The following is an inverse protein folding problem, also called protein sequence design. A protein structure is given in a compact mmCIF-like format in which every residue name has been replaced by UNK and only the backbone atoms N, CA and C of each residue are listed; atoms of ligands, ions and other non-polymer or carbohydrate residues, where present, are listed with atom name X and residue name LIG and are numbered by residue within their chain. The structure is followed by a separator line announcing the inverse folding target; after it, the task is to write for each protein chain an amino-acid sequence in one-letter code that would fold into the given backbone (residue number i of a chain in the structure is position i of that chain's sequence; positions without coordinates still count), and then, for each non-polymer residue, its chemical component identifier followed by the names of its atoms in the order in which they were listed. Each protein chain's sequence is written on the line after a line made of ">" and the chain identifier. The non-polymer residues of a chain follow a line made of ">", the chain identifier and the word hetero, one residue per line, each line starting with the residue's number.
data_IF_486489568267
#
_entry.id   IF_486489568267
#
_cell.length_a   1.000
_cell.length_b   1.000
_cell.length_c   1.000
_cell.angle_alpha   90.00
_cell.angle_beta   90.00
_cell.angle_gamma   90.00
#
_symmetry.space_group_name_H-M   'P 1'
#
loop_
_entity.id
_entity.type
_entity.pdbx_description
1 polymer ?
#
# COMPACT_ATOMS: atom_id res chain seq x y z
N UNK A 1 -88.44 12.49 2.95
CA UNK A 1 -87.83 12.36 2.24
C UNK A 1 -86.26 12.28 3.12
N UNK A 2 -85.70 11.45 3.18
CA UNK A 2 -84.49 11.48 4.00
C UNK A 2 -83.88 11.43 3.41
N UNK A 3 -82.46 12.71 2.99
CA UNK A 3 -80.99 12.62 2.38
C UNK A 3 -80.15 11.99 3.46
N UNK A 4 -79.13 10.94 3.35
CA UNK A 4 -78.31 10.90 3.62
C UNK A 4 -77.09 11.23 3.26
N UNK A 5 -75.93 11.46 3.94
CA UNK A 5 -74.94 12.29 3.54
C UNK A 5 -73.87 11.56 4.06
N UNK A 6 -73.32 10.79 2.62
CA UNK A 6 -72.09 10.11 3.08
C UNK A 6 -70.93 10.66 3.27
N UNK A 7 -70.16 10.29 4.23
CA UNK A 7 -68.72 11.38 4.96
C UNK A 7 -67.80 10.57 4.11
N UNK A 8 -66.97 11.00 3.05
CA UNK A 8 -65.45 10.18 2.22
C UNK A 8 -64.63 10.35 3.62
N UNK A 9 -64.06 9.86 3.32
CA UNK A 9 -62.59 9.49 4.51
C UNK A 9 -61.80 9.64 3.94
N UNK A 10 -60.90 10.72 3.11
CA UNK A 10 -59.42 10.62 2.34
C UNK A 10 -58.21 10.48 3.60
N UNK A 11 -58.30 9.33 3.49
CA UNK A 11 -56.73 8.56 3.93
C UNK A 11 -55.71 9.31 3.54
N UNK A 12 -55.12 10.13 4.38
CA UNK A 12 -53.35 10.92 3.98
C UNK A 12 -52.44 9.21 4.07
N UNK A 13 -52.58 9.11 3.22
CA UNK A 13 -51.21 8.16 2.41
C UNK A 13 -49.60 9.22 2.93
N UNK A 14 -49.04 9.18 4.12
CA UNK A 14 -47.53 9.91 4.40
C UNK A 14 -46.50 9.15 4.12
N UNK A 15 -46.74 9.59 2.25
CA UNK A 15 -45.35 8.86 2.12
C UNK A 15 -44.09 9.43 3.10
N UNK A 16 -43.69 8.25 3.32
CA UNK A 16 -41.89 8.52 3.86
C UNK A 16 -41.06 8.98 2.69
N UNK A 17 -40.88 9.67 2.10
CA UNK A 17 -40.18 10.17 1.16
C UNK A 17 -38.35 9.67 1.26
N UNK A 18 -38.20 8.78 0.66
CA UNK A 18 -36.87 8.25 0.71
C UNK A 18 -35.85 9.65 -0.19
N UNK A 19 -35.07 9.87 0.78
CA UNK A 19 -34.09 11.27 0.72
C UNK A 19 -33.34 10.56 -0.55
N UNK A 20 -33.06 10.86 -1.40
CA UNK A 20 -32.08 10.40 -2.56
C UNK A 20 -30.79 10.45 -1.41
N UNK A 21 -30.39 9.22 -1.49
CA UNK A 21 -28.77 9.24 -0.92
C UNK A 21 -27.66 9.86 -2.50
N UNK A 22 -27.49 10.95 -1.90
CA UNK A 22 -26.49 11.43 -3.15
C UNK A 22 -25.79 10.62 -3.40
N UNK A 23 -25.08 9.78 -4.28
CA UNK A 23 -23.86 9.13 -4.63
C UNK A 23 -22.78 10.39 -4.46
N UNK A 24 -21.96 10.03 -3.55
CA UNK A 24 -20.72 10.67 -3.59
C UNK A 24 -19.63 10.19 -4.61
N UNK A 25 -18.81 11.07 -4.82
CA UNK A 25 -17.53 10.84 -6.07
C UNK A 25 -16.44 10.86 -5.15
N UNK A 26 -15.71 10.03 -4.64
CA UNK A 26 -14.48 10.39 -3.18
C UNK A 26 -13.27 10.41 -4.54
N UNK A 27 -12.37 11.33 -4.59
CA UNK A 27 -11.10 11.42 -5.27
C UNK A 27 -10.11 11.37 -4.39
N UNK A 28 -9.49 10.31 -4.31
CA UNK A 28 -7.45 9.83 -3.86
C UNK A 28 -7.17 10.00 -5.36
N UNK A 29 -5.31 9.76 -4.44
CA UNK A 29 -4.25 9.92 -5.34
C UNK A 29 -3.25 9.36 -4.88
N UNK A 30 -1.99 8.28 -5.44
CA UNK A 30 -1.09 7.95 -4.75
C UNK A 30 -0.49 6.76 -4.98
N UNK A 31 0.27 5.67 -3.95
CA UNK A 31 0.46 4.56 -3.93
C UNK A 31 0.01 3.70 -4.99
N UNK A 32 1.06 2.83 -5.50
CA UNK A 32 0.37 1.96 -6.60
C UNK A 32 0.25 0.49 -5.96
N UNK A 33 1.02 0.66 -4.66
CA UNK A 33 1.20 -0.47 -3.67
C UNK A 33 0.01 -1.08 -3.10
N UNK A 34 -1.40 -0.29 -2.55
CA UNK A 34 -2.77 -0.28 -2.79
C UNK A 34 -3.69 -1.16 -3.73
N UNK A 35 -3.19 -0.49 -4.80
CA UNK A 35 -4.07 0.11 -5.75
C UNK A 35 -4.86 -1.64 -6.12
N UNK A 36 -4.19 -2.70 -6.35
CA UNK A 36 -5.15 -3.94 -6.17
C UNK A 36 -6.40 -3.63 -5.31
N UNK A 37 -6.09 -3.58 -3.63
CA UNK A 37 -7.08 -3.70 -2.71
C UNK A 37 -8.15 -2.79 -2.33
N UNK A 38 -7.66 -1.12 -3.31
CA UNK A 38 -8.77 -0.06 -3.02
C UNK A 38 -9.51 -0.09 -4.37
N UNK A 39 -8.77 -0.73 -5.86
CA UNK A 39 -9.91 -1.35 -7.27
C UNK A 39 -10.96 -1.72 -6.08
N UNK A 40 -10.59 -2.92 -5.83
CA UNK A 40 -11.38 -4.09 -5.56
C UNK A 40 -12.53 -3.30 -4.54
N UNK A 41 -12.00 -2.53 -3.18
CA UNK A 41 -13.01 -2.06 -2.29
C UNK A 41 -14.04 -0.92 -3.20
N UNK A 42 -13.10 -0.73 -3.58
CA UNK A 42 -14.09 0.57 -4.47
C UNK A 42 -15.45 0.15 -5.75
N UNK A 43 -15.03 -1.01 -5.79
CA UNK A 43 -15.98 -1.65 -6.78
C UNK A 43 -17.65 -2.49 -6.12
N UNK A 44 -16.70 -2.96 -4.43
CA UNK A 44 -17.75 -3.44 -3.63
C UNK A 44 -18.79 -2.29 -2.88
N UNK A 45 -17.58 -1.06 -2.57
CA UNK A 45 -17.95 -0.22 -1.99
C UNK A 45 -19.53 0.34 -1.82
N UNK A 46 -19.00 0.90 -4.26
CA UNK A 46 -20.20 1.31 -5.06
C UNK A 46 -21.59 0.54 -4.98
N UNK A 47 -20.99 -0.87 -5.06
CA UNK A 47 -22.31 -1.82 -5.45
C UNK A 47 -23.37 -1.74 -4.31
N UNK A 48 -22.70 -1.43 -2.58
CA UNK A 48 -23.60 -1.50 -1.24
C UNK A 48 -24.12 0.32 -1.16
N UNK A 49 -23.12 0.89 -1.53
CA UNK A 49 -23.82 2.67 -1.15
C UNK A 49 -24.40 3.23 -1.92
N UNK A 50 -23.88 3.40 -3.30
CA UNK A 50 -23.64 3.82 -4.43
C UNK A 50 -22.98 5.17 -4.84
N UNK A 51 -21.76 5.38 -3.54
CA UNK A 51 -20.90 6.03 -3.68
C UNK A 51 -19.60 5.26 -4.66
N UNK A 52 -19.01 6.26 -5.55
CA UNK A 52 -17.50 5.90 -6.10
C UNK A 52 -16.49 6.61 -5.55
N UNK A 53 -15.32 5.58 -5.54
CA UNK A 53 -14.28 6.18 -5.07
C UNK A 53 -13.29 6.05 -6.76
N UNK A 54 -12.59 7.31 -6.96
CA UNK A 54 -11.58 7.94 -8.19
C UNK A 54 -10.71 7.90 -7.42
N UNK A 55 -9.91 6.99 -7.41
CA UNK A 55 -8.37 6.20 -7.14
C UNK A 55 -7.75 6.34 -8.51
N UNK A 56 -6.31 7.69 -8.58
CA UNK A 56 -5.48 7.56 -9.56
C UNK A 56 -4.29 6.85 -8.92
N UNK A 57 -4.10 5.89 -9.65
CA UNK A 57 -2.90 4.97 -9.48
C UNK A 57 -1.35 5.33 -9.71
N UNK A 58 -0.52 6.92 -9.20
CA UNK A 58 0.53 7.73 -9.96
C UNK A 58 1.81 7.47 -9.07
N UNK A 59 1.70 6.97 -7.40
CA UNK A 59 2.93 6.29 -7.19
C UNK A 59 2.66 7.60 -5.68
N UNK A 60 3.43 7.77 -4.71
CA UNK A 60 3.58 7.95 -3.25
C UNK A 60 3.86 9.43 -3.62
N UNK A 61 4.64 9.93 -4.40
CA UNK A 61 5.21 11.24 -4.54
C UNK A 61 4.48 11.75 -5.39
N UNK A 62 3.48 10.93 -6.48
CA UNK A 62 2.02 11.92 -6.74
C UNK A 62 1.36 12.09 -6.00
N UNK A 63 0.81 11.06 -4.94
CA UNK A 63 -0.09 11.28 -3.78
C UNK A 63 0.13 12.73 -2.66
N UNK A 64 1.40 12.75 -2.09
CA UNK A 64 1.89 13.84 -1.67
C UNK A 64 1.46 14.63 -2.28
N UNK A 65 2.24 14.85 -3.44
CA UNK A 65 2.28 16.64 -4.02
C UNK A 65 0.37 16.92 -4.54
N UNK A 66 -0.55 16.21 -4.78
CA UNK A 66 -1.86 16.14 -4.86
C UNK A 66 -2.26 16.50 -4.06
N UNK A 67 -2.37 16.28 -2.70
CA UNK A 67 -2.95 16.44 -1.13
C UNK A 67 -2.51 17.57 -0.68
N UNK A 68 -0.89 17.98 -0.93
CA UNK A 68 -0.45 19.21 -0.41
C UNK A 68 -1.09 20.26 -1.62
N UNK A 69 -1.15 20.21 -2.76
CA UNK A 69 -1.95 20.97 -3.17
C UNK A 69 -3.40 21.52 -3.36
N UNK A 70 -4.10 20.69 -2.37
CA UNK A 70 -5.56 20.32 -2.07
C UNK A 70 -6.50 19.92 -3.67
N UNK A 71 -5.73 19.25 -4.55
CA UNK A 71 -6.63 18.68 -5.55
C UNK A 71 -7.40 17.41 -5.30
N UNK A 72 -7.11 16.48 -4.14
CA UNK A 72 -7.47 15.39 -3.67
C UNK A 72 -8.20 15.34 -2.46
N UNK A 73 -9.22 14.51 -2.35
CA UNK A 73 -9.99 14.42 -0.77
C UNK A 73 -8.54 13.72 -0.13
N UNK A 74 -7.84 12.70 0.07
CA UNK A 74 -6.78 11.75 0.23
C UNK A 74 -5.72 11.70 -0.66
N UNK A 75 -4.27 11.69 -0.25
CA UNK A 75 -3.45 11.43 -0.57
C UNK A 75 -3.08 9.74 -0.30
N UNK A 76 -2.38 8.72 -0.91
CA UNK A 76 -1.89 7.76 -0.34
C UNK A 76 -0.27 7.58 -0.73
N UNK A 77 0.42 6.68 0.72
CA UNK A 77 2.15 6.90 0.28
C UNK A 77 2.00 5.72 1.13
N UNK A 78 3.40 4.96 0.95
CA UNK A 78 3.49 3.83 1.30
C UNK A 78 4.83 4.71 2.19
N UNK A 79 5.69 5.69 1.90
CA UNK A 79 6.25 6.21 2.61
C UNK A 79 5.89 7.45 3.68
N UNK A 80 5.70 6.87 5.57
CA UNK A 80 5.37 7.77 6.31
C UNK A 80 5.47 8.98 6.01
N UNK A 81 4.82 10.05 6.04
CA UNK A 81 5.75 11.62 7.07
C UNK A 81 5.64 11.44 8.10
N UNK A 82 6.90 12.05 8.38
CA UNK A 82 7.09 12.26 9.91
C UNK A 82 6.39 13.59 10.51
N UNK A 83 6.08 13.21 12.02
CA UNK A 83 5.55 14.31 12.66
C UNK A 83 5.39 15.63 12.19
N UNK A 84 6.75 16.16 12.39
CA UNK A 84 7.56 17.81 11.73
C UNK A 84 6.72 17.83 10.07
N UNK A 85 6.62 16.59 8.81
CA UNK A 85 5.82 17.20 7.81
C UNK A 85 4.60 17.24 7.88
N UNK A 86 3.77 16.05 8.72
CA UNK A 86 2.44 16.36 8.89
C UNK A 86 2.52 17.85 9.33
N UNK A 87 3.08 18.35 10.38
CA UNK A 87 2.51 19.60 10.92
C UNK A 87 2.49 20.43 10.08
N UNK A 88 3.59 20.55 9.02
CA UNK A 88 3.60 21.62 8.28
C UNK A 88 2.93 21.86 7.13
N UNK A 89 2.07 20.55 6.82
CA UNK A 89 1.11 20.77 5.76
C UNK A 89 -0.10 20.41 6.24
N UNK A 90 -0.12 20.56 7.48
CA UNK A 90 -1.81 20.64 8.23
C UNK A 90 -2.20 19.11 7.80
N UNK A 91 -1.72 18.08 7.84
CA UNK A 91 -2.21 16.94 7.43
C UNK A 91 -2.15 15.89 8.64
N UNK A 92 -3.39 14.92 8.63
CA UNK A 92 -3.16 13.66 9.52
C UNK A 92 -2.77 12.51 8.38
N UNK A 93 -2.39 11.68 8.91
CA UNK A 93 -1.89 10.37 8.72
C UNK A 93 -2.70 9.17 9.12
N UNK A 94 -2.80 7.94 8.27
CA UNK A 94 -2.88 6.58 9.18
C UNK A 94 -2.32 5.56 7.93
N UNK A 95 -2.69 4.51 8.57
CA UNK A 95 -2.17 3.42 7.54
C UNK A 95 -3.37 2.29 7.64
N UNK A 96 -4.01 2.17 6.20
CA UNK A 96 -4.92 0.92 5.66
C UNK A 96 -4.66 -0.14 5.60
N UNK A 97 -3.79 -1.09 5.09
CA UNK A 97 -3.60 -2.09 4.88
C UNK A 97 -1.66 -2.62 5.16
N UNK A 98 -1.73 -3.83 5.18
CA UNK A 98 0.03 -4.08 5.64
C UNK A 98 0.04 -4.69 4.18
N UNK A 99 1.23 -5.09 3.60
CA UNK A 99 2.26 -5.75 2.75
C UNK A 99 3.18 -6.27 2.42
N UNK A 100 3.84 -6.83 1.38
CA UNK A 100 5.44 -7.16 1.17
C UNK A 100 5.66 -6.69 -0.04
N UNK A 101 6.93 -5.88 -0.34
CA UNK A 101 7.77 -5.63 -1.37
C UNK A 101 8.42 -7.17 -1.95
N UNK A 102 8.43 -7.62 -3.14
CA UNK A 102 9.10 -8.35 -2.96
C UNK A 102 10.08 -8.18 -4.52
N UNK A 103 10.89 -9.16 -4.14
CA UNK A 103 11.91 -9.40 -5.76
C UNK A 103 11.36 -10.00 -6.69
N UNK A 104 11.09 -9.99 -7.71
CA UNK A 104 10.47 -10.74 -8.98
C UNK A 104 11.79 -10.95 -9.80
N UNK A 105 11.56 -12.17 -10.51
CA UNK A 105 12.42 -12.61 -11.44
C UNK A 105 11.46 -12.99 -12.74
N UNK A 106 12.84 -12.96 -13.78
CA UNK A 106 12.16 -14.16 -14.83
C UNK A 106 13.50 -14.97 -15.42
N UNK A 107 13.64 -15.55 -14.79
CA UNK A 107 14.57 -17.07 -15.15
C UNK A 107 14.07 -17.94 -15.23
N UNK A 108 14.24 -18.82 -16.63
CA UNK A 108 13.74 -19.77 -17.27
C UNK A 108 13.95 -20.96 -16.47
N UNK A 109 12.98 -21.78 -16.02
CA UNK A 109 13.13 -23.27 -15.41
C UNK A 109 13.46 -22.95 -13.69
N UNK A 110 13.50 -21.78 -13.24
CA UNK A 110 13.21 -21.15 -12.10
C UNK A 110 11.65 -20.91 -11.52
N UNK A 111 11.43 -21.66 -10.34
CA UNK A 111 9.87 -21.45 -10.29
C UNK A 111 9.68 -20.57 -8.71
N UNK A 112 8.24 -19.76 -8.45
CA UNK A 112 7.89 -19.05 -7.59
C UNK A 112 8.43 -19.33 -5.87
N UNK A 113 9.30 -18.40 -5.47
CA UNK A 113 9.80 -19.02 -4.26
C UNK A 113 11.20 -20.27 -4.09
N UNK A 114 11.35 -20.34 -5.20
CA UNK A 114 12.90 -21.37 -5.34
C UNK A 114 13.87 -20.29 -4.87
N UNK A 115 14.20 -19.62 -5.91
CA UNK A 115 15.33 -18.89 -5.53
C UNK A 115 15.02 -17.84 -3.82
N UNK A 116 16.31 -18.03 -3.66
CA UNK A 116 16.52 -17.36 -1.98
C UNK A 116 17.38 -16.47 -2.36
N UNK A 117 17.21 -14.99 -1.91
CA UNK A 117 17.95 -13.71 -1.79
C UNK A 117 18.25 -13.44 -0.04
N UNK A 118 19.84 -13.09 -0.19
CA UNK A 118 19.53 -12.16 1.09
C UNK A 118 20.14 -10.52 0.98
N UNK A 119 19.52 -9.14 1.67
CA UNK A 119 19.77 -8.65 1.45
C UNK A 119 21.06 -7.62 1.14
N UNK A 120 22.43 -8.03 1.36
CA UNK A 120 23.54 -8.19 0.63
C UNK A 120 23.38 -8.83 -0.74
N UNK A 121 23.07 -9.94 -1.36
CA UNK A 121 22.99 -9.92 -2.59
C UNK A 121 22.36 -8.98 -3.47
N UNK A 122 21.22 -8.28 -3.09
CA UNK A 122 20.70 -7.97 -3.38
C UNK A 122 20.59 -6.51 -4.01
N UNK A 123 21.16 -5.85 -2.61
CA UNK A 123 21.79 -4.36 -2.80
C UNK A 123 22.81 -4.44 -3.99
N UNK A 124 23.63 -5.42 -4.05
CA UNK A 124 24.67 -5.91 -4.85
C UNK A 124 24.11 -5.85 -6.44
N UNK A 125 23.34 -6.69 -6.36
CA UNK A 125 22.42 -6.69 -7.96
C UNK A 125 21.61 -5.20 -8.10
N UNK A 126 21.44 -4.64 -7.24
CA UNK A 126 21.20 -3.45 -7.97
C UNK A 126 21.96 -2.15 -8.18
N UNK A 127 22.50 -2.50 -6.94
CA UNK A 127 24.44 -1.67 -7.36
C UNK A 127 24.96 -2.17 -8.68
N UNK A 128 24.46 -2.86 -9.58
CA UNK A 128 24.84 -3.42 -10.84
C UNK A 128 26.08 -4.19 -10.88
N UNK A 129 27.02 -4.52 -9.45
CA UNK A 129 28.26 -5.27 -9.22
C UNK A 129 27.91 -6.85 -9.56
N UNK A 130 26.90 -7.13 -9.04
CA UNK A 130 26.55 -8.71 -9.98
C UNK A 130 26.17 -9.23 -10.72
N UNK A 131 26.67 -9.38 -12.20
CA UNK A 131 25.81 -9.19 -13.88
C UNK A 131 25.25 -10.35 -13.92
N UNK A 132 26.02 -11.50 -13.68
CA UNK A 132 25.30 -12.61 -13.95
C UNK A 132 24.38 -13.77 -13.23
N UNK A 133 23.57 -14.25 -13.17
CA UNK A 133 22.58 -14.94 -12.56
C UNK A 133 23.25 -16.06 -11.72
N UNK A 134 24.63 -16.86 -12.46
CA UNK A 134 25.17 -17.58 -11.70
C UNK A 134 26.90 -17.45 -10.97
N UNK A 135 26.26 -16.59 -10.60
CA UNK A 135 27.65 -15.50 -9.63
C UNK A 135 27.72 -16.31 -8.81
N UNK A 136 28.86 -16.44 -7.86
CA UNK A 136 29.01 -17.49 -6.30
C UNK A 136 27.95 -16.74 -5.55
N UNK A 137 28.15 -15.26 -5.07
CA UNK A 137 27.19 -14.98 -4.02
C UNK A 137 25.68 -15.73 -4.10
N UNK A 138 24.60 -15.92 -5.66
CA UNK A 138 23.83 -16.12 -5.81
C UNK A 138 23.91 -17.72 -5.70
N UNK A 139 24.86 -18.26 -6.07
CA UNK A 139 24.85 -20.00 -5.98
C UNK A 139 24.94 -20.35 -4.64
N UNK A 140 25.77 -19.54 -3.75
CA UNK A 140 25.92 -19.72 -2.16
C UNK A 140 24.86 -20.08 -1.78
N UNK A 141 23.73 -19.31 -1.98
CA UNK A 141 22.24 -19.17 -1.14
C UNK A 141 21.24 -20.09 -1.46
N UNK A 142 21.75 -20.39 -2.98
CA UNK A 142 20.73 -21.65 -3.81
C UNK A 142 21.40 -23.04 -4.41
N UNK A 143 22.04 -23.75 -3.15
CA UNK A 143 22.70 -25.13 -3.22
C UNK A 143 21.71 -26.58 -3.97
N UNK A 144 21.55 -26.97 -5.63
CA UNK A 144 20.86 -27.47 -5.94
C UNK A 144 20.22 -26.68 -7.04
N UNK A 145 20.17 -25.26 -7.16
CA UNK A 145 19.56 -24.61 -8.13
C UNK A 145 20.53 -24.33 -9.40
N UNK A 146 19.84 -24.65 -10.51
CA UNK A 146 20.77 -24.83 -11.46
C UNK A 146 20.55 -23.40 -12.16
N UNK A 147 21.73 -22.00 -11.75
CA UNK A 147 21.84 -21.07 -12.07
C UNK A 147 22.10 -20.94 -13.51
N UNK A 148 21.18 -19.82 -14.37
CA UNK A 148 22.10 -19.89 -15.87
C UNK A 148 23.78 -18.70 -16.05
N UNK A 149 24.26 -18.74 -16.78
CA UNK A 149 25.08 -17.63 -17.21
C UNK A 149 24.55 -16.40 -17.86
N UNK A 150 23.32 -15.94 -17.64
CA UNK A 150 22.56 -15.08 -18.12
C UNK A 150 22.55 -13.50 -17.56
N UNK A 151 23.02 -12.49 -18.05
CA UNK A 151 22.80 -11.57 -18.17
C UNK A 151 21.87 -11.11 -16.87
N UNK A 152 22.02 -10.46 -15.39
CA UNK A 152 21.02 -9.98 -14.64
C UNK A 152 20.58 -8.05 -15.17
N UNK A 153 19.09 -8.56 -15.39
CA UNK A 153 18.88 -7.09 -15.97
C UNK A 153 18.17 -6.34 -15.00
N UNK A 154 18.22 -5.52 -14.14
CA UNK A 154 17.81 -4.64 -13.18
C UNK A 154 16.44 -3.88 -13.76
N UNK A 155 15.08 -3.87 -13.24
CA UNK A 155 14.15 -3.21 -13.49
C UNK A 155 14.09 -2.25 -12.01
N UNK A 156 13.75 -0.58 -12.22
CA UNK A 156 13.54 -0.39 -11.17
C UNK A 156 12.21 0.40 -11.67
N UNK A 157 11.85 1.66 -10.42
CA UNK A 157 10.74 2.62 -10.31
C UNK A 157 11.46 3.65 -11.16
N UNK A 158 10.42 4.26 -11.92
CA UNK A 158 10.99 5.63 -12.45
C UNK A 158 10.16 6.82 -11.97
N UNK A 159 9.11 6.96 -11.38
CA UNK A 159 7.98 7.55 -11.11
C UNK A 159 8.66 7.57 -9.11
N UNK A 160 7.94 8.88 -8.53
CA UNK A 160 8.36 8.85 -7.09
C UNK A 160 7.27 7.64 -6.07
N UNK A 161 8.21 6.84 -6.24
CA UNK A 161 7.22 5.38 -5.82
C UNK A 161 7.68 5.23 -4.33
N UNK A 162 6.73 5.10 -3.05
CA UNK A 162 6.47 4.57 -1.66
C UNK A 162 6.76 3.07 -1.38
N UNK A 163 6.90 1.89 -2.83
CA UNK A 163 7.06 0.63 -3.24
C UNK A 163 9.07 1.20 -3.25
N UNK A 164 9.39 1.51 -4.12
CA UNK A 164 10.64 2.02 -4.24
C UNK A 164 11.34 2.54 -2.57
N UNK A 165 10.81 3.26 -1.98
CA UNK A 165 11.11 4.08 -0.20
C UNK A 165 11.24 2.70 0.23
N UNK A 166 10.47 1.99 0.33
CA UNK A 166 9.99 0.50 1.35
C UNK A 166 11.29 -0.12 0.74
N UNK A 167 11.84 -0.80 -0.69
CA UNK A 167 12.68 -1.42 -0.92
C UNK A 167 14.45 -0.48 -0.68
N UNK A 168 14.32 0.30 -0.70
CA UNK A 168 15.49 1.36 -0.74
C UNK A 168 16.48 1.48 0.65
N UNK A 169 14.77 1.68 1.71
CA UNK A 169 14.89 1.89 2.96
C UNK A 169 15.57 0.26 3.63
N UNK A 170 14.82 -0.50 3.15
CA UNK A 170 15.77 -2.27 3.55
C UNK A 170 17.34 -2.23 3.13
N UNK A 171 17.52 -1.93 1.66
CA UNK A 171 18.65 -2.13 1.59
C UNK A 171 19.92 -1.10 1.90
N UNK A 172 19.30 0.22 2.17
CA UNK A 172 20.51 1.21 3.43
C UNK A 172 20.20 0.54 4.49
N UNK A 173 19.68 -0.44 4.97
CA UNK A 173 19.45 -1.62 6.49
C UNK A 173 20.39 -2.06 6.53
N UNK A 174 20.47 -3.16 5.28
CA UNK A 174 21.13 -4.18 5.05
C UNK A 174 22.81 -4.32 4.50
N UNK A 175 23.28 -3.27 3.92
CA UNK A 175 24.34 -2.75 2.94
C UNK A 175 24.57 -1.33 3.05
N UNK A 176 25.92 -1.57 4.06
CA UNK A 176 26.39 0.09 4.22
C UNK A 176 26.88 0.99 2.95
N UNK A 177 27.64 0.54 1.56
CA UNK A 177 27.60 1.07 0.19
C UNK A 177 26.48 1.52 -0.16
N UNK A 178 25.33 0.87 -0.39
CA UNK A 178 24.07 1.21 -0.33
C UNK A 178 23.65 2.53 0.60
N UNK A 179 23.24 2.37 1.48
CA UNK A 179 23.15 3.56 2.60
C UNK A 179 23.75 4.37 2.33
N UNK A 180 25.21 4.61 1.66
CA UNK A 180 25.90 6.16 1.51
C UNK A 180 25.93 6.46 0.38
N UNK A 181 25.80 5.36 -0.78
CA UNK A 181 25.89 6.10 -2.08
C UNK A 181 24.41 6.71 -2.80
N UNK A 182 23.49 5.42 -2.55
CA UNK A 182 22.08 5.56 -2.98
C UNK A 182 21.30 6.25 -2.11
N UNK A 183 21.03 5.82 -0.73
CA UNK A 183 20.26 5.97 0.21
C UNK A 183 18.97 5.26 0.09
N UNK A 184 17.90 5.92 0.54
CA UNK A 184 16.81 5.54 0.75
C UNK A 184 15.63 7.11 1.00
N UNK A 185 14.78 6.38 -0.41
CA UNK A 185 13.81 7.57 -0.46
C UNK A 185 12.77 7.21 -1.53
N UNK A 186 11.61 8.08 -2.50
CA UNK A 186 10.58 7.57 -3.32
C UNK A 186 11.14 7.61 -4.43
N UNK A 187 12.52 8.38 -4.97
CA UNK A 187 12.59 8.59 -6.02
C UNK A 187 14.60 8.57 -5.65
N UNK A 188 15.35 7.74 -6.30
CA UNK A 188 16.82 7.62 -6.11
C UNK A 188 17.51 7.77 -7.22
N UNK A 189 18.95 8.15 -7.17
CA UNK A 189 19.80 8.04 -8.53
C UNK A 189 20.08 5.98 -8.72
N UNK A 190 19.97 5.89 -9.42
CA UNK A 190 20.01 4.06 -9.38
C UNK A 190 21.28 3.82 -10.50
N UNK A 191 22.04 3.36 -9.68
CA UNK A 191 23.55 2.85 -10.12
C UNK A 191 23.34 1.51 -11.66
N UNK A 192 22.26 1.12 -11.64
CA UNK A 192 21.75 -0.04 -12.76
C UNK A 192 20.45 -0.11 -13.04
N UNK A 193 20.28 0.03 -14.50
CA UNK A 193 18.59 -0.92 -14.93
C UNK A 193 17.88 -0.01 -15.25
N UNK A 194 16.86 -0.36 -15.85
CA UNK A 194 15.75 0.52 -17.14
C UNK A 194 14.52 0.67 -16.02
N UNK A 195 14.34 1.88 -16.35
CA UNK A 195 12.66 2.36 -15.17
C UNK A 195 11.36 1.83 -15.87
N UNK A 196 10.47 1.86 -14.80
CA UNK A 196 9.09 1.55 -15.19
C UNK A 196 8.59 2.15 -14.49
N UNK A 197 7.16 2.78 -14.72
CA UNK A 197 6.28 3.40 -13.97
C UNK A 197 5.09 2.85 -13.56
N UNK A 198 4.97 3.09 -12.13
CA UNK A 198 4.62 2.21 -11.20
C UNK A 198 4.61 0.24 -10.96
N UNK A 199 3.86 -0.09 -10.37
CA UNK A 199 4.36 -2.03 -9.78
C UNK A 199 4.07 -2.31 -11.03
N UNK A 200 2.34 -2.45 -11.76
CA UNK A 200 2.79 -2.61 -12.85
C UNK A 200 3.55 -2.90 -14.22
N UNK A 201 4.07 -1.37 -14.08
CA UNK A 201 5.34 -0.94 -15.07
C UNK A 201 6.65 -2.26 -14.87
N UNK A 202 6.90 -2.44 -13.57
CA UNK A 202 7.82 -3.09 -13.21
C UNK A 202 7.62 -4.37 -13.27
N UNK A 203 6.27 -4.97 -13.08
CA UNK A 203 6.12 -6.12 -13.50
C UNK A 203 5.95 -6.65 -15.05
N UNK A 204 5.76 -6.02 -15.73
CA UNK A 204 5.46 -6.29 -17.30
C UNK A 204 6.88 -6.01 -17.75
N UNK A 205 7.34 -4.79 -17.26
CA UNK A 205 8.85 -5.08 -18.18
C UNK A 205 9.77 -6.41 -17.34
N UNK A 206 9.59 -6.70 -16.33
CA UNK A 206 10.22 -7.95 -15.20
C UNK A 206 9.63 -9.07 -16.49
N UNK A 207 8.59 -9.15 -16.44
CA UNK A 207 7.84 -10.49 -17.58
C UNK A 207 8.60 -10.45 -18.47
N UNK A 208 8.55 -9.25 -19.59
CA UNK A 208 9.13 -9.11 -21.28
C UNK A 208 11.02 -10.11 -21.11
N UNK A 209 11.41 -9.18 -19.80
CA UNK A 209 12.56 -9.16 -19.99
C UNK A 209 13.76 -10.09 -19.56
N UNK A 210 13.84 -11.28 -20.64
CA UNK A 210 14.88 -12.60 -19.77
C UNK A 210 15.86 -11.85 -18.72
N UNK A 211 16.25 -12.55 -17.68
CA UNK A 211 17.17 -12.60 -17.12
C UNK A 211 16.79 -11.19 -15.20
N UNK A 212 15.50 -10.41 -16.20
CA UNK A 212 15.28 -9.07 -15.40
C UNK A 212 15.01 -10.04 -13.65
N UNK A 213 15.02 -8.76 -13.06
CA UNK A 213 15.06 -8.61 -11.58
C UNK A 213 14.16 -7.42 -11.49
N UNK A 214 13.75 -7.29 -10.48
CA UNK A 214 12.51 -6.03 -10.24
C UNK A 214 12.00 -6.22 -8.95
N UNK A 215 11.43 -5.41 -8.35
CA UNK A 215 10.64 -5.13 -7.20
C UNK A 215 9.09 -4.76 -7.27
N UNK A 216 7.90 -5.47 -6.72
CA UNK A 216 6.84 -4.86 -6.75
C UNK A 216 5.79 -5.18 -5.51
N UNK A 217 5.32 -4.72 -4.88
CA UNK A 217 4.12 -5.22 -4.03
C UNK A 217 3.43 -6.69 -4.26
N UNK A 218 3.40 -7.74 -4.11
CA UNK A 218 3.33 -9.15 -3.49
C UNK A 218 1.89 -9.15 -4.77
N UNK A 219 0.80 -8.74 -4.12
CA UNK A 219 -0.66 -9.10 -5.33
C UNK A 219 0.02 -8.74 -6.97
N UNK A 220 1.02 -7.85 -7.41
CA UNK A 220 1.07 -7.37 -8.51
C UNK A 220 2.18 -8.85 -9.10
N UNK A 221 2.88 -9.30 -8.20
CA UNK A 221 3.75 -10.43 -8.93
C UNK A 221 2.55 -11.78 -8.62
N UNK A 222 1.65 -11.93 -7.59
CA UNK A 222 0.75 -13.28 -8.12
C UNK A 222 -0.38 -12.96 -9.04
N UNK A 223 -0.76 -11.69 -9.63
CA UNK A 223 -2.02 -11.56 -10.82
C UNK A 223 -1.01 -11.40 -12.03
N UNK A 224 0.00 -11.28 -12.05
CA UNK A 224 0.88 -11.42 -13.21
C UNK A 224 1.83 -12.44 -13.70
N UNK A 225 1.90 -13.33 -12.27
CA UNK A 225 2.22 -14.47 -12.26
C UNK A 225 3.82 -14.80 -12.72
N UNK A 226 4.25 -13.81 -12.14
CA UNK A 226 6.23 -13.56 -12.03
C UNK A 226 6.36 -14.65 -11.10
N UNK A 227 7.69 -14.98 -11.02
CA UNK A 227 8.47 -15.73 -10.27
C UNK A 227 8.77 -14.68 -9.47
N UNK A 228 8.72 -15.31 -8.20
CA UNK A 228 9.52 -14.22 -7.05
C UNK A 228 10.60 -14.83 -5.71
N UNK A 229 11.53 -14.46 -5.15
CA UNK A 229 12.26 -14.89 -4.62
C UNK A 229 12.10 -15.04 -3.17
N UNK A 230 12.63 -15.77 -2.32
CA UNK A 230 12.46 -15.95 -0.59
C UNK A 230 13.69 -15.07 -0.48
N UNK A 231 13.51 -14.72 0.95
CA UNK A 231 14.66 -13.59 1.18
C UNK A 231 15.48 -14.28 2.50
N UNK A 232 16.10 -13.99 2.74
CA UNK A 232 17.25 -14.07 4.30
C UNK A 232 17.01 -12.99 5.15
N UNK A 233 16.16 -13.03 6.01
CA UNK A 233 15.80 -11.84 7.03
C UNK A 233 16.82 -12.21 8.31
N UNK A 234 16.49 -11.00 9.27
CA UNK A 234 17.49 -10.63 9.95
C UNK A 234 17.69 -11.83 11.21
N UNK A 235 17.32 -12.79 11.21
CA UNK A 235 17.55 -13.95 12.05
C UNK A 235 18.38 -14.47 10.99
N UNK A 236 18.91 -15.01 9.92
CA UNK A 236 19.14 -15.68 9.05
C UNK A 236 18.42 -16.70 8.73
N UNK A 237 16.91 -16.52 8.56
CA UNK A 237 15.96 -17.44 8.25
C UNK A 237 15.08 -17.19 6.92
N UNK A 238 15.80 -18.15 5.86
CA UNK A 238 14.92 -17.97 4.07
C UNK A 238 13.63 -18.28 4.84
N UNK A 239 12.55 -16.89 4.49
CA UNK A 239 11.45 -16.62 4.26
C UNK A 239 10.46 -16.31 3.32
N UNK A 240 9.54 -16.71 3.08
CA UNK A 240 9.13 -16.88 1.58
C UNK A 240 7.95 -15.36 1.68
N UNK A 241 7.32 -14.71 0.97
CA UNK A 241 6.50 -13.61 0.89
C UNK A 241 5.53 -14.60 1.26
N UNK A 242 4.46 -14.21 2.52
CA UNK A 242 3.14 -14.57 2.45
C UNK A 242 2.53 -13.46 3.85
N UNK A 243 0.89 -13.15 3.81
CA UNK A 243 0.42 -12.83 4.60
C UNK A 243 0.97 -13.12 6.10
N UNK A 244 1.06 -14.39 6.31
CA UNK A 244 1.53 -14.55 7.74
C UNK A 244 2.82 -14.22 8.12
N UNK A 245 3.74 -14.07 6.77
CA UNK A 245 5.11 -13.19 7.22
C UNK A 245 5.62 -11.83 7.39
N UNK A 246 4.30 -11.00 6.38
CA UNK A 246 4.26 -9.68 6.83
C UNK A 246 3.34 -9.65 8.34
N UNK A 247 2.26 -10.20 8.31
CA UNK A 247 1.92 -10.24 9.96
C UNK A 247 3.10 -10.23 11.14
N UNK A 248 3.91 -11.20 10.63
CA UNK A 248 4.69 -11.21 11.66
C UNK A 248 6.08 -10.83 11.61
N UNK A 249 6.49 -9.21 10.71
CA UNK A 249 7.21 -8.50 10.41
C UNK A 249 6.47 -6.98 11.08
N UNK A 250 5.34 -7.26 11.42
CA UNK A 250 4.38 -6.23 11.72
C UNK A 250 3.63 -6.38 13.27
N UNK A 251 4.25 -7.49 14.06
CA UNK A 251 3.81 -7.82 15.27
C UNK A 251 4.21 -7.26 16.85
N UNK A 252 5.64 -6.82 16.13
CA UNK A 252 6.09 -5.73 17.70
C UNK A 252 5.92 -4.27 17.31
N UNK A 253 5.19 -4.03 16.28
CA UNK A 253 5.02 -2.68 15.64
C UNK A 253 4.51 -1.80 17.04
N UNK A 254 5.22 -0.53 17.20
CA UNK A 254 4.48 0.37 17.96
C UNK A 254 3.79 1.77 17.43
N UNK A 255 2.28 1.13 16.85
CA UNK A 255 1.52 1.88 15.90
C UNK A 255 1.25 3.23 16.78
N UNK A 256 0.65 3.20 18.08
CA UNK A 256 0.24 4.29 18.67
C UNK A 256 1.26 5.05 19.21
N UNK A 257 2.71 4.89 19.77
CA UNK A 257 3.25 5.44 19.82
C UNK A 257 4.15 6.36 18.92
N UNK A 258 4.11 5.77 17.85
CA UNK A 258 4.30 6.77 16.38
C UNK A 258 3.66 7.69 15.55
N UNK A 259 4.31 9.00 15.58
CA UNK A 259 3.27 10.19 14.77
C UNK A 259 2.80 9.74 13.63
N UNK A 260 1.26 9.88 13.52
CA UNK A 260 0.74 9.33 11.99
C UNK A 260 0.86 7.82 12.05
N UNK A 261 1.17 7.19 13.08
CA UNK A 261 1.09 5.68 12.86
C UNK A 261 2.49 5.17 11.97
N UNK A 262 3.17 6.23 11.53
CA UNK A 262 4.28 5.93 10.41
C UNK A 262 5.21 5.47 10.86
N UNK A 263 5.00 3.59 11.03
CA UNK A 263 6.15 2.43 11.49
C UNK A 263 6.07 2.39 10.23
N UNK A 264 8.07 1.86 10.54
CA UNK A 264 8.36 1.17 9.45
C UNK A 264 8.67 -0.38 9.90
N UNK A 265 8.49 -1.19 8.85
CA UNK A 265 8.44 -2.44 9.08
C UNK A 265 9.33 -3.25 8.30
N UNK A 266 10.62 -2.84 7.37
CA UNK A 266 11.60 -3.24 7.22
C UNK A 266 12.60 -3.72 8.05
N UNK A 267 12.96 -5.00 7.76
CA UNK A 267 14.01 -5.51 8.87
C UNK A 267 14.27 -5.90 9.51
N UNK A 268 12.92 -6.55 10.14
CA UNK A 268 12.18 -6.69 11.58
C UNK A 268 12.73 -7.88 12.12
N UNK A 269 13.05 -7.63 13.77
CA UNK A 269 13.64 -9.67 13.75
C UNK A 269 12.13 -10.55 14.05
N UNK A 270 12.40 -11.58 14.02
CA UNK A 270 11.89 -12.81 14.70
C UNK A 270 12.24 -14.00 12.85
N UNK A 271 11.63 -15.17 13.61
CA UNK A 271 12.45 -15.89 12.04
C UNK A 271 11.46 -16.24 11.00
N UNK A 272 10.20 -15.60 11.28
CA UNK A 272 9.46 -15.91 10.17
C UNK A 272 8.86 -14.20 9.48
N UNK A 273 9.06 -13.26 10.06
CA UNK A 273 9.19 -11.71 9.49
C UNK A 273 9.84 -11.89 8.26
N UNK A 274 9.10 -11.64 7.51
CA UNK A 274 9.40 -11.41 6.12
C UNK A 274 9.97 -9.66 5.94
N UNK A 275 11.61 -9.85 5.59
CA UNK A 275 12.26 -8.52 5.56
C UNK A 275 12.07 -7.07 4.86
N UNK A 276 11.20 -7.12 3.82
CA UNK A 276 10.80 -5.85 3.03
C UNK A 276 9.02 -6.16 3.03
N UNK A 277 8.51 -5.91 4.24
CA UNK A 277 7.16 -5.44 4.71
C UNK A 277 7.21 -4.13 5.08
N UNK A 278 5.67 -3.52 4.65
CA UNK A 278 5.30 -2.44 4.45
C UNK A 278 3.89 -1.97 4.98
N UNK A 279 3.41 -0.99 5.45
CA UNK A 279 2.35 -0.47 5.66
C UNK A 279 2.08 0.94 4.61
N UNK A 280 0.50 0.81 3.95
CA UNK A 280 0.22 1.96 3.40
C UNK A 280 -0.62 2.71 3.66
N UNK A 281 0.02 4.40 3.71
CA UNK A 281 -0.74 5.49 4.57
C UNK A 281 -1.91 6.64 3.84
N UNK A 282 -2.81 6.54 4.16
CA UNK A 282 -3.41 7.97 3.80
C UNK A 282 -3.08 9.16 4.65
N UNK A 283 -3.62 10.17 3.55
CA UNK A 283 -2.83 11.70 3.96
C UNK A 283 -4.33 12.61 4.08
N UNK A 284 -4.72 12.67 5.23
CA UNK A 284 -5.42 14.20 4.64
C UNK A 284 -5.48 15.75 5.40
N UNK A 285 -6.07 16.57 5.32
CA UNK A 285 -6.05 17.58 5.83
C UNK A 285 -6.71 17.93 7.13
N UNK A 286 -6.08 18.40 8.01
CA UNK A 286 -6.48 18.51 9.34
C UNK A 286 -7.96 19.49 9.01
N UNK A 287 -7.78 20.52 8.53
CA UNK A 287 -8.67 21.59 8.14
C UNK A 287 -9.17 21.05 6.49
N UNK A 288 -9.79 20.66 5.94
CA UNK A 288 -9.67 20.07 4.37
C UNK A 288 -10.50 21.55 4.25
N UNK A 289 -10.80 22.15 2.84
CA UNK A 289 -11.30 23.21 1.80
C UNK A 289 -12.68 22.39 2.34
N UNK A 290 -13.45 21.08 1.46
CA UNK A 290 -14.44 20.20 1.30
C UNK A 290 -14.81 19.44 2.59
N UNK A 291 -15.10 19.99 3.78
CA UNK A 291 -15.27 18.80 4.45
C UNK A 291 -16.00 17.86 4.88
N UNK A 292 -17.47 17.66 3.48
CA UNK A 292 -18.19 16.65 2.98
C UNK A 292 -17.12 15.54 2.09
N UNK A 293 -16.44 15.83 1.33
CA UNK A 293 -15.31 15.31 0.65
C UNK A 293 -14.19 14.28 1.62
N UNK A 294 -14.32 14.78 2.66
CA UNK A 294 -13.23 14.23 3.78
C UNK A 294 -14.29 13.80 4.38
N UNK A 295 -15.72 13.80 4.89
CA UNK A 295 -16.47 13.12 5.87
C UNK A 295 -16.50 11.38 4.49
N UNK A 296 -16.71 11.38 3.19
CA UNK A 296 -16.87 10.33 2.56
C UNK A 296 -15.84 9.67 2.37
N UNK A 297 -14.89 10.23 1.95
CA UNK A 297 -13.74 9.53 2.31
C UNK A 297 -13.21 8.46 3.79
N UNK A 298 -13.77 9.56 4.34
CA UNK A 298 -13.90 8.74 6.23
C UNK A 298 -14.51 7.07 6.22
N UNK A 299 -15.73 7.40 5.65
CA UNK A 299 -17.01 6.29 5.23
C UNK A 299 -16.24 5.03 4.43
N UNK A 300 -15.48 5.63 3.98
CA UNK A 300 -14.94 4.36 2.80
C UNK A 300 -14.05 3.83 3.62
N UNK A 301 -13.03 4.77 3.96
CA UNK A 301 -12.39 3.70 5.57
C UNK A 301 -12.64 2.79 6.34
N UNK A 302 -13.56 3.60 6.60
CA UNK A 302 -14.72 2.80 7.49
C UNK A 302 -15.20 1.35 7.56
N UNK A 303 -16.00 1.53 6.30
CA UNK A 303 -16.31 0.35 5.46
C UNK A 303 -15.31 -0.89 5.32
N UNK A 304 -14.11 -0.19 4.54
CA UNK A 304 -12.40 -1.17 4.06
C UNK A 304 -12.23 -1.99 5.36
N UNK A 305 -12.34 -1.13 6.37
CA UNK A 305 -11.74 -1.69 7.85
C UNK A 305 -12.59 -3.01 8.44
N UNK A 306 -13.85 -2.50 8.03
CA UNK A 306 -15.27 -3.13 8.73
C UNK A 306 -15.29 -4.56 7.28
N UNK A 307 -15.35 -4.12 6.71
CA UNK A 307 -16.04 -5.23 5.87
C UNK A 307 -15.06 -5.76 4.55
N UNK A 308 -13.97 -4.95 4.09
CA UNK A 308 -13.05 -5.01 3.49
C UNK A 308 -11.78 -5.91 3.84
N UNK A 309 -11.91 -6.64 5.18
CA UNK A 309 -10.65 -7.31 5.17
C UNK A 309 -10.36 -8.73 4.84
N UNK A 310 -11.49 -9.66 4.71
CA UNK A 310 -11.41 -10.86 3.62
C UNK A 310 -10.86 -10.42 2.11
N UNK A 311 -11.21 -9.06 1.63
CA UNK A 311 -10.88 -8.70 0.32
C UNK A 311 -9.37 -8.50 0.33
N UNK A 312 -9.19 -8.34 1.03
CA UNK A 312 -7.58 -7.99 1.51
C UNK A 312 -6.64 -9.47 1.63
N UNK A 313 -7.66 -10.26 1.90
CA UNK A 313 -6.50 -11.37 2.40
C UNK A 313 -6.49 -12.53 1.35
N UNK A 314 -7.51 -12.18 0.14
CA UNK A 314 -7.94 -12.50 -1.02
C UNK A 314 -6.47 -12.33 -1.96
N UNK A 315 -6.29 -11.11 -1.68
CA UNK A 315 -5.34 -10.36 -2.67
C UNK A 315 -3.87 -10.82 -1.62
N UNK A 316 -4.08 -11.29 -0.85
CA UNK A 316 -2.04 -11.44 0.14
C UNK A 316 -2.05 -10.14 1.10
N UNK A 317 -2.77 -9.03 1.15
CA UNK A 317 -2.77 -7.89 1.71
C UNK A 317 -3.13 -8.71 3.28
N UNK A 318 -2.58 -7.66 4.17
CA UNK A 318 -3.10 -7.92 5.65
C UNK A 318 -3.76 -7.01 6.02
N UNK A 319 -5.23 -7.07 6.52
CA UNK A 319 -5.65 -6.38 7.31
C UNK A 319 -5.09 -5.69 8.59
N UNK A 320 -5.77 -3.76 9.10
CA UNK A 320 -4.84 -3.69 9.91
C UNK A 320 -5.49 -4.20 11.24
N UNK A 321 -4.63 -4.62 12.51
CA UNK A 321 -5.20 -5.36 13.77
C UNK A 321 -6.24 -4.35 13.93
N UNK A 322 -7.66 -4.78 14.88
CA UNK A 322 -8.82 -3.86 15.29
C UNK A 322 -8.60 -2.99 16.23
N UNK A 323 -7.02 -3.57 17.13
CA UNK A 323 -6.81 -2.10 17.84
C UNK A 323 -6.31 -0.89 17.42
N UNK A 324 -5.20 -1.35 16.06
CA UNK A 324 -4.64 0.30 14.99
C UNK A 324 -6.07 0.92 14.91
N UNK A 325 -7.10 0.01 14.22
CA UNK A 325 -7.98 0.48 13.69
C UNK A 325 -8.75 1.52 14.76
N UNK A 326 -8.79 0.85 15.93
CA UNK A 326 -9.96 1.96 16.85
C UNK A 326 -9.07 2.88 17.16
N UNK A 327 -7.72 3.02 17.00
CA UNK A 327 -6.70 4.25 17.73
C UNK A 327 -6.91 5.14 15.89
N UNK A 328 -6.68 4.33 15.00
CA UNK A 328 -6.79 5.27 13.78
C UNK A 328 -8.37 6.11 13.85
N UNK A 329 -9.48 5.39 13.91
CA UNK A 329 -10.46 5.88 13.84
C UNK A 329 -10.87 7.60 15.18
N UNK A 330 -10.18 6.90 16.18
CA UNK A 330 -10.23 8.05 17.11
C UNK A 330 -9.10 9.37 16.24
N UNK A 331 -7.87 9.20 15.97
CA UNK A 331 -7.01 10.25 15.30
C UNK A 331 -7.97 10.97 14.49
N UNK A 332 -9.28 10.90 13.83
CA UNK A 332 -9.98 11.24 12.67
C UNK A 332 -10.67 12.47 12.92
N UNK A 333 -11.27 12.71 14.69
CA UNK A 333 -11.65 13.42 15.52
C UNK A 333 -10.70 15.15 15.47
N UNK A 334 -9.35 14.86 14.79
CA UNK A 334 -8.67 15.74 14.46
C UNK A 334 -8.63 16.64 12.98
N UNK A 335 -9.74 16.19 12.23
CA UNK A 335 -10.31 16.40 10.94
C UNK A 335 -11.60 17.21 11.07
N UNK A 336 -11.57 18.43 11.17
CA UNK A 336 -12.51 19.58 11.42
C UNK A 336 -12.71 20.27 10.40
N UNK A 337 -14.48 20.55 10.24
CA UNK A 337 -14.59 21.62 9.55
C UNK A 337 -14.44 23.16 10.01
N UNK A 338 -14.93 24.26 9.61
CA UNK A 338 -14.29 25.59 9.56
C UNK A 338 -15.24 26.21 10.83
N UNK A 339 -16.58 25.36 11.62
CA UNK A 339 -17.01 25.70 12.86
C UNK A 339 -16.13 24.64 14.06
N UNK A 340 -14.44 24.03 13.80
CA UNK A 340 -13.58 23.24 14.84
C UNK A 340 -14.47 22.10 15.14
N UNK A 341 -15.67 21.62 14.19
CA UNK A 341 -16.11 20.16 14.43
C UNK A 341 -15.33 19.26 13.69
N UNK A 342 -15.20 18.07 14.23
CA UNK A 342 -15.38 16.92 13.41
C UNK A 342 -16.09 16.67 12.37
N UNK A 343 -15.15 16.72 10.83
CA UNK A 343 -16.18 16.28 9.84
C UNK A 343 -17.06 14.82 10.04
N UNK A 344 -16.37 13.57 10.55
CA UNK A 344 -16.65 12.59 10.89
C UNK A 344 -17.23 12.04 12.36
N UNK A 345 -17.74 11.23 12.77
CA UNK A 345 -17.90 10.38 13.70
C UNK A 345 -18.16 9.51 13.27
N UNK A 346 -17.10 8.35 13.72
CA UNK A 346 -17.59 6.80 14.26
C UNK A 346 -18.89 6.31 15.18
N UNK A 347 -19.73 6.17 15.07
CA UNK A 347 -21.08 5.39 15.27
C UNK A 347 -20.56 4.33 15.60
N UNK A 348 -20.84 4.14 17.14
CA UNK A 348 -20.73 2.78 18.17
C UNK A 348 -21.37 1.89 17.49
#
# INVERSE_FOLDING_TARGET
>A
MRFLASIIACGVIAGAGLSPVNAADISGAGATFPYPIYAKWADAYKKETGSSLNYQSIGSGGGIKQIQAKTVAFGATDMPLSGPELNKDGLTQFPTVLGGVVPVINIEGVKPGELTLDGATLARMFMGQIKTWNDPAIAKLNPGVKLPTQAVVVVHRSDGSGTTFVFTDYLSKVHADWKTKVGASTAVEWPAGLGAKGNEGVANNVAQTKGAIGYVEYAYAKQTKLNYTKMVNLDGKAVAPTSASFTAAAANANWEGTPGFGVMLTNQSGPESWPIAAATFILMHKKPQKPADSAEALKFFTWAYTKGGKMAEDLDFVPMPEKVVGAVQKSWAEIKNDKGQPVFAVSN
#
